data_IF_212705009803
#
_entry.id   IF_212705009803
#
_cell.length_a   1.000
_cell.length_b   1.000
_cell.length_c   1.000
_cell.angle_alpha   90.00
_cell.angle_beta   90.00
_cell.angle_gamma   90.00
#
_symmetry.space_group_name_H-M   'P 1'
#
loop_
_entity.id
_entity.type
_entity.pdbx_description
1 polymer ?
#
# COMPACT_ATOMS: atom_id res chain seq x y z
N UNK A 1 22.41 -9.51 -17.59
CA UNK A 1 20.99 -8.73 -17.65
C UNK A 1 20.65 -9.38 -16.29
N UNK A 2 20.02 -8.36 -14.95
CA UNK A 2 19.74 -8.72 -13.43
C UNK A 2 18.43 -9.91 -13.91
N UNK A 3 18.64 -10.83 -13.42
CA UNK A 3 17.67 -12.85 -13.49
C UNK A 3 16.60 -12.39 -12.72
N UNK A 4 16.16 -10.89 -11.66
CA UNK A 4 15.85 -11.44 -10.45
C UNK A 4 15.20 -9.81 -10.43
N UNK A 5 14.13 -9.84 -10.00
CA UNK A 5 13.00 -8.44 -9.72
C UNK A 5 12.34 -8.98 -8.67
N UNK A 6 12.04 -7.86 -7.63
CA UNK A 6 11.63 -8.16 -6.56
C UNK A 6 10.49 -6.99 -6.36
N UNK A 7 9.20 -7.90 -5.82
CA UNK A 7 7.54 -6.80 -5.77
C UNK A 7 7.87 -6.59 -4.34
N UNK A 8 7.75 -5.04 -4.12
CA UNK A 8 8.09 -4.16 -2.91
C UNK A 8 7.42 -3.72 -2.01
N UNK A 9 6.73 -5.48 -1.26
CA UNK A 9 5.19 -6.03 -0.69
C UNK A 9 6.30 -6.98 0.55
N UNK A 10 6.58 -6.30 1.87
CA UNK A 10 6.34 -7.39 2.87
C UNK A 10 5.14 -8.48 2.90
N UNK A 11 4.08 -8.14 2.26
CA UNK A 11 2.89 -8.72 2.36
C UNK A 11 2.62 -9.95 1.03
N UNK A 12 3.16 -11.20 0.67
CA UNK A 12 3.33 -12.08 -0.24
C UNK A 12 1.45 -12.67 -0.69
N UNK A 13 0.40 -11.99 0.10
CA UNK A 13 -0.89 -12.47 -0.50
C UNK A 13 -1.00 -11.20 -0.90
N UNK A 14 -0.80 -9.69 -1.01
CA UNK A 14 -0.89 -8.74 -1.80
C UNK A 14 0.43 -8.62 -3.15
N UNK A 15 1.06 -9.31 -3.34
CA UNK A 15 1.67 -9.87 -4.35
C UNK A 15 1.57 -10.91 -5.15
N UNK A 16 0.63 -11.41 -4.77
CA UNK A 16 0.15 -12.83 -5.44
C UNK A 16 -0.14 -12.52 -6.96
N UNK A 17 -1.19 -11.78 -7.01
CA UNK A 17 -1.63 -11.75 -8.52
C UNK A 17 -0.57 -10.77 -9.29
N UNK A 18 0.83 -9.99 -9.04
CA UNK A 18 1.83 -9.77 -9.50
C UNK A 18 2.65 -10.87 -10.44
N UNK A 19 2.89 -11.55 -9.16
CA UNK A 19 3.47 -12.38 -8.82
C UNK A 19 2.80 -14.07 -10.20
N UNK A 20 1.78 -14.35 -10.43
CA UNK A 20 0.96 -15.07 -11.51
C UNK A 20 1.34 -14.51 -12.53
N UNK A 21 1.03 -13.02 -12.79
CA UNK A 21 0.72 -12.58 -14.28
C UNK A 21 2.59 -12.68 -14.73
N UNK A 22 3.75 -11.96 -13.93
CA UNK A 22 4.84 -11.94 -13.92
C UNK A 22 5.47 -13.13 -14.79
N UNK A 23 5.37 -14.11 -13.49
CA UNK A 23 5.86 -15.32 -14.12
C UNK A 23 5.42 -16.30 -15.01
N UNK A 24 4.28 -15.86 -15.84
CA UNK A 24 3.36 -16.35 -16.95
C UNK A 24 3.97 -16.29 -18.08
N UNK A 25 4.31 -14.70 -17.71
CA UNK A 25 5.05 -13.76 -18.75
C UNK A 25 6.47 -13.75 -19.29
N UNK A 26 7.12 -13.93 -18.14
CA UNK A 26 8.36 -13.96 -18.01
C UNK A 26 8.92 -15.36 -17.18
N UNK A 27 9.10 -16.47 -17.69
CA UNK A 27 9.19 -17.66 -17.30
C UNK A 27 10.62 -17.76 -16.52
N UNK A 28 11.60 -17.22 -17.21
CA UNK A 28 12.94 -17.10 -16.90
C UNK A 28 13.68 -15.84 -16.10
N UNK A 29 12.40 -14.96 -14.93
CA UNK A 29 13.03 -14.10 -14.10
C UNK A 29 12.45 -14.48 -13.09
N UNK A 30 13.34 -14.81 -11.99
CA UNK A 30 13.05 -15.21 -11.00
C UNK A 30 12.47 -14.07 -10.06
N UNK A 31 11.15 -13.90 -9.28
CA UNK A 31 10.29 -13.29 -8.34
C UNK A 31 10.44 -13.24 -7.25
N UNK A 32 11.08 -12.31 -6.64
CA UNK A 32 11.28 -12.36 -4.99
C UNK A 32 10.27 -10.48 -4.25
N UNK A 33 10.42 -10.97 -3.27
CA UNK A 33 9.31 -9.92 -2.17
C UNK A 33 10.18 -9.58 -1.50
N UNK A 34 10.18 -8.65 -0.43
CA UNK A 34 10.50 -7.99 0.28
C UNK A 34 10.47 -8.91 1.58
N UNK A 35 9.72 -9.93 1.48
CA UNK A 35 9.60 -10.86 2.61
C UNK A 35 10.71 -11.87 2.33
N UNK A 36 11.28 -12.26 1.21
CA UNK A 36 12.39 -12.69 0.79
C UNK A 36 13.75 -12.46 1.79
N UNK A 37 13.85 -10.90 2.48
CA UNK A 37 14.92 -10.56 2.84
C UNK A 37 15.06 -9.92 4.28
N UNK A 38 15.38 -10.31 4.97
CA UNK A 38 15.68 -10.41 6.25
C UNK A 38 16.27 -8.81 6.49
N UNK A 39 15.18 -8.27 7.36
CA UNK A 39 15.51 -6.33 7.96
C UNK A 39 15.12 -6.05 6.37
N UNK A 40 14.03 -5.66 5.54
CA UNK A 40 13.93 -5.32 4.63
C UNK A 40 13.01 -4.14 5.19
N UNK A 41 13.25 -2.69 5.28
CA UNK A 41 13.04 -1.49 5.78
C UNK A 41 11.52 -1.32 5.32
N UNK A 42 10.64 -0.89 5.13
CA UNK A 42 9.22 -0.28 5.53
C UNK A 42 9.53 1.46 5.21
N UNK A 43 9.73 1.82 3.79
CA UNK A 43 9.89 3.16 3.56
C UNK A 43 8.69 4.19 4.06
N UNK A 44 9.02 5.29 4.33
CA UNK A 44 8.02 6.58 4.70
C UNK A 44 7.29 6.94 3.08
N UNK A 45 6.39 6.38 3.28
CA UNK A 45 5.06 6.94 2.34
C UNK A 45 5.00 8.07 2.02
N UNK A 46 6.18 9.51 1.46
CA UNK A 46 5.33 11.13 2.02
C UNK A 46 5.39 11.63 0.55
N UNK A 47 4.81 10.25 -0.37
CA UNK A 47 4.10 10.90 -1.72
C UNK A 47 2.88 11.72 -1.44
N UNK A 48 2.59 11.92 -2.34
CA UNK A 48 1.05 13.19 -2.81
C UNK A 48 0.09 12.55 -3.82
N UNK A 49 0.70 11.51 -4.41
CA UNK A 49 -0.15 10.48 -5.09
C UNK A 49 0.53 9.16 -5.54
N UNK A 50 -0.64 8.33 -5.75
CA UNK A 50 0.03 6.66 -5.67
C UNK A 50 0.98 6.56 -6.35
N UNK A 51 1.37 6.91 -7.55
CA UNK A 51 2.62 6.92 -8.29
C UNK A 51 4.13 7.10 -7.60
N UNK A 52 3.68 8.21 -6.30
CA UNK A 52 4.73 8.33 -5.87
C UNK A 52 5.10 8.20 -4.75
N UNK A 53 4.60 7.20 -4.19
CA UNK A 53 4.49 6.32 -3.19
C UNK A 53 4.83 5.01 -4.09
N UNK A 54 4.57 4.28 -4.73
CA UNK A 54 5.05 3.28 -5.87
C UNK A 54 6.26 4.00 -5.86
N UNK A 55 6.46 4.99 -6.60
CA UNK A 55 8.56 5.12 -6.80
C UNK A 55 9.21 4.94 -5.70
N UNK A 56 8.45 5.58 -4.55
CA UNK A 56 9.71 5.31 -3.11
C UNK A 56 9.38 3.78 -2.81
N UNK A 57 8.96 2.78 -3.16
CA UNK A 57 8.74 1.86 -2.22
C UNK A 57 9.64 0.93 -3.10
N UNK A 58 9.07 1.27 -4.82
CA UNK A 58 10.57 0.72 -5.57
C UNK A 58 12.04 1.09 -5.48
N UNK A 59 12.53 2.15 -5.42
CA UNK A 59 13.19 2.85 -5.05
C UNK A 59 13.81 2.08 -3.53
N UNK A 60 13.12 2.27 -2.32
CA UNK A 60 14.04 1.57 -1.29
C UNK A 60 14.00 0.44 -1.66
N UNK A 61 13.18 -0.94 -1.76
CA UNK A 61 13.29 -1.84 -2.29
C UNK A 61 14.67 -2.39 -2.95
N UNK A 62 14.78 -1.60 -3.89
CA UNK A 62 15.88 -1.74 -5.15
C UNK A 62 17.43 -1.01 -4.26
N UNK A 63 17.39 -0.21 -3.48
CA UNK A 63 18.68 0.23 -3.02
C UNK A 63 18.99 -0.70 -1.64
N UNK A 64 18.17 -0.97 -1.04
CA UNK A 64 18.00 -2.15 -0.14
C UNK A 64 18.52 -3.55 -0.70
N UNK A 65 17.93 -4.31 -1.72
CA UNK A 65 18.42 -5.71 -2.24
C UNK A 65 19.60 -5.57 -3.06
N UNK A 66 19.91 -4.07 -3.77
CA UNK A 66 20.65 -4.19 -5.32
C UNK A 66 20.19 -4.96 -6.08
N UNK A 67 18.32 -5.13 -6.27
CA UNK A 67 17.72 -5.65 -7.30
C UNK A 67 17.21 -4.72 -8.09
N UNK A 68 16.40 -5.40 -9.27
CA UNK A 68 15.55 -4.36 -9.70
C UNK A 68 14.10 -4.55 -9.09
N UNK A 69 13.54 -3.42 -8.91
CA UNK A 69 12.11 -3.65 -8.24
C UNK A 69 11.06 -2.86 -8.60
N UNK A 70 9.73 -3.51 -8.26
CA UNK A 70 8.79 -3.22 -8.97
C UNK A 70 7.92 -2.84 -7.73
N UNK A 71 6.75 -1.89 -7.90
CA UNK A 71 5.95 -1.79 -6.44
C UNK A 71 4.48 -1.02 -7.43
N UNK A 72 3.81 -1.13 -6.18
CA UNK A 72 2.62 -0.46 -6.58
C UNK A 72 2.02 0.05 -5.50
N UNK A 73 1.53 1.09 -5.41
CA UNK A 73 0.13 1.98 -4.80
C UNK A 73 -1.41 1.94 -4.99
N UNK A 74 -2.30 1.74 -3.90
CA UNK A 74 -3.69 2.19 -3.77
C UNK A 74 -4.16 2.72 -2.63
N UNK A 75 -5.01 2.93 -3.01
CA UNK A 75 -5.92 4.15 -1.99
C UNK A 75 -7.66 3.27 -2.03
N UNK A 76 -8.65 3.28 -1.01
CA UNK A 76 -10.23 3.26 -1.31
C UNK A 76 -10.23 4.82 -1.72
N UNK A 77 -11.13 5.45 -2.51
CA UNK A 77 -11.71 6.44 -2.95
C UNK A 77 -13.01 6.60 -3.21
N UNK A 78 -13.53 7.83 -2.28
CA UNK A 78 -15.55 7.68 -1.93
C UNK A 78 -15.84 8.98 -2.75
N UNK A 79 -16.50 8.87 -3.41
CA UNK A 79 -17.14 10.56 -4.14
C UNK A 79 -18.20 11.06 -2.93
N UNK A 80 -18.61 10.31 -2.42
CA UNK A 80 -19.45 11.01 -1.53
C UNK A 80 -18.56 11.80 0.08
N UNK A 81 -17.32 11.39 -0.12
CA UNK A 81 -16.46 11.98 1.32
C UNK A 81 -15.21 12.89 0.17
N UNK A 82 -15.44 13.35 -1.02
CA UNK A 82 -14.58 13.75 -1.45
C UNK A 82 -12.72 13.17 -2.15
N UNK A 83 -13.54 11.58 -2.42
CA UNK A 83 -12.42 11.11 -2.47
C UNK A 83 -11.28 10.17 -1.00
N UNK A 84 -11.99 11.08 0.09
CA UNK A 84 -11.46 10.10 1.05
C UNK A 84 -11.77 8.68 1.25
N UNK A 85 -11.27 8.45 1.99
CA UNK A 85 -9.48 8.11 2.51
C UNK A 85 -8.92 7.93 1.29
N UNK A 86 -8.58 7.65 0.28
CA UNK A 86 -7.78 7.72 -0.75
C UNK A 86 -5.95 7.16 -0.68
N UNK A 87 -5.21 8.05 -0.65
CA UNK A 87 -3.51 7.95 -0.64
C UNK A 87 -3.36 7.76 1.04
N UNK A 88 -4.42 7.50 1.99
CA UNK A 88 -4.42 7.62 3.98
C UNK A 88 -5.18 6.33 4.15
N UNK A 89 -5.69 5.86 2.92
CA UNK A 89 -6.57 4.79 3.31
C UNK A 89 -5.51 3.64 4.51
N UNK A 90 -4.62 2.80 4.14
CA UNK A 90 -3.45 2.43 5.38
C UNK A 90 -3.94 2.86 6.61
N UNK A 91 -3.84 4.52 6.78
CA UNK A 91 -3.88 4.81 8.15
C UNK A 91 -5.43 5.51 8.69
N UNK A 92 -6.18 5.26 7.94
CA UNK A 92 -7.55 5.90 7.73
C UNK A 92 -7.70 5.08 9.72
N UNK A 93 -8.46 6.10 10.15
CA UNK A 93 -9.00 5.68 11.76
C UNK A 93 -8.07 5.27 12.58
N UNK A 94 -6.90 5.39 12.40
CA UNK A 94 -5.33 4.88 12.76
C UNK A 94 -4.58 3.70 12.18
N UNK A 95 -3.36 3.35 12.11
CA UNK A 95 -2.45 2.74 12.02
C UNK A 95 -2.63 1.63 12.39
N UNK A 96 -3.22 1.56 13.68
CA UNK A 96 -3.62 -0.17 14.56
C UNK A 96 -5.15 -0.22 14.27
N UNK A 97 -6.03 0.49 13.59
CA UNK A 97 -7.21 0.29 13.71
C UNK A 97 -7.67 -1.31 12.59
N UNK A 98 -8.00 -2.31 12.98
CA UNK A 98 -8.55 -3.61 12.46
C UNK A 98 -9.70 -3.22 11.11
N UNK A 99 -8.96 -3.52 10.33
CA UNK A 99 -9.96 -3.81 8.58
C UNK A 99 -11.12 -3.60 8.75
N UNK A 100 -11.78 -4.67 10.09
CA UNK A 100 -13.33 -4.47 9.78
C UNK A 100 -13.56 -3.19 10.29
N UNK A 101 -13.17 -2.91 11.48
CA UNK A 101 -13.23 -1.57 12.58
C UNK A 101 -13.25 -0.69 11.57
N UNK A 102 -12.02 -0.11 10.53
CA UNK A 102 -11.91 0.80 9.27
C UNK A 102 -13.07 1.02 8.66
N UNK A 103 -13.57 -0.23 8.16
CA UNK A 103 -14.71 -0.18 6.88
C UNK A 103 -15.87 0.16 7.81
N UNK A 104 -16.36 -0.20 8.74
CA UNK A 104 -17.03 -0.11 9.48
C UNK A 104 -17.44 1.62 9.69
N UNK A 105 -16.20 2.20 10.24
CA UNK A 105 -16.11 3.61 10.62
C UNK A 105 -16.06 4.52 9.45
N UNK A 106 -15.63 3.61 8.17
CA UNK A 106 -15.76 4.58 6.64
C UNK A 106 -17.34 4.23 6.33
N UNK A 107 -18.11 3.13 6.44
CA UNK A 107 -19.60 2.67 6.35
C UNK A 107 -20.35 3.88 7.76
N UNK A 108 -20.14 4.58 8.57
CA UNK A 108 -20.86 4.89 9.85
C UNK A 108 -20.51 6.77 9.13
N UNK A 109 -19.48 7.11 8.60
CA UNK A 109 -19.16 8.21 7.70
C UNK A 109 -20.37 8.28 6.77
N UNK A 110 -20.08 7.50 6.27
CA UNK A 110 -20.83 7.84 4.63
C UNK A 110 -22.58 7.37 4.49
N UNK A 111 -23.14 6.70 5.54
CA UNK A 111 -24.49 6.75 6.14
C UNK A 111 -24.99 7.79 6.47
N UNK A 112 -23.95 9.17 6.92
CA UNK A 112 -24.13 10.46 7.73
C UNK A 112 -24.48 10.37 9.13
N UNK A 113 -24.29 9.05 9.48
CA UNK A 113 -24.37 8.89 11.17
C UNK A 113 -23.31 9.59 11.74
N UNK A 114 -23.77 10.35 13.22
CA UNK A 114 -22.63 11.52 13.66
C UNK A 114 -22.01 10.13 14.48
N UNK A 115 -20.76 10.39 13.95
CA UNK A 115 -19.56 9.75 14.85
C UNK A 115 -18.83 10.53 15.90
N UNK A 116 -19.46 11.65 16.52
CA UNK A 116 -18.69 12.92 17.31
C UNK A 116 -17.70 13.42 16.99
N UNK A 117 -17.30 14.81 17.68
CA UNK A 117 -16.42 15.66 16.66
C UNK A 117 -15.21 15.51 15.97
N UNK A 118 -15.07 14.39 15.65
CA UNK A 118 -13.64 14.57 14.74
C UNK A 118 -13.14 14.89 13.39
N UNK A 119 -12.46 16.04 13.27
CA UNK A 119 -12.14 16.77 12.10
C UNK A 119 -11.81 15.87 11.08
N UNK A 120 -11.71 16.04 9.71
CA UNK A 120 -10.91 15.54 8.88
C UNK A 120 -9.80 15.41 8.70
N UNK A 121 -8.80 16.21 9.70
CA UNK A 121 -7.29 16.11 10.19
C UNK A 121 -7.60 14.62 11.07
N UNK A 122 -8.28 14.81 12.16
CA UNK A 122 -8.62 13.38 13.10
C UNK A 122 -9.04 12.13 12.50
N UNK A 123 -9.48 11.89 11.17
CA UNK A 123 -9.99 10.91 10.64
C UNK A 123 -8.78 10.03 9.94
N UNK A 124 -8.16 11.10 9.86
CA UNK A 124 -6.70 10.53 8.79
C UNK A 124 -5.37 10.62 9.05
N UNK A 125 -5.21 11.09 10.44
CA UNK A 125 -3.78 11.36 11.19
C UNK A 125 -3.73 10.59 12.40
N UNK A 126 -4.91 9.55 12.96
CA UNK A 126 -5.03 8.88 14.00
C UNK A 126 -3.85 8.14 14.12
#
# INVERSE_FOLDING_TARGET
MPSRLVIATHNRKKAGEMLTILSERFPGLELLTLADFEGAPEPEEIGTTYAENAAIKAKSAAVFTGEWSLADDAGLEIDALDGAPGLYSKRFGGEDLPFPEKIAMILSITSGQDLGNLSRKERISG
#
